data_IF_770514032333
#
_entry.id   IF_770514032333
#
_cell.length_a   1.000
_cell.length_b   1.000
_cell.length_c   1.000
_cell.angle_alpha   90.00
_cell.angle_beta   90.00
_cell.angle_gamma   90.00
#
_symmetry.space_group_name_H-M   'P 1'
#
loop_
_entity.id
_entity.type
_entity.pdbx_description
1 polymer ?
#
# COMPACT_ATOMS: atom_id res chain seq x y z
N UNK A 1 -1.22 5.80 -37.43
CA UNK A 1 -1.30 4.70 -36.62
C UNK A 1 -0.56 5.07 -35.46
N UNK A 2 -0.11 5.63 -33.95
CA UNK A 2 0.54 5.77 -33.37
C UNK A 2 0.19 4.33 -32.21
N UNK A 3 1.28 3.98 -32.41
CA UNK A 3 1.43 2.34 -31.16
C UNK A 3 2.42 3.36 -30.19
N UNK A 4 1.14 4.03 -29.56
CA UNK A 4 1.99 4.46 -28.19
C UNK A 4 1.85 3.49 -27.70
N UNK A 5 2.86 2.33 -27.30
CA UNK A 5 3.63 1.61 -26.82
C UNK A 5 3.96 2.38 -25.24
N UNK A 6 3.46 1.94 -24.03
CA UNK A 6 3.76 2.37 -23.08
C UNK A 6 5.42 1.48 -22.70
N UNK A 7 6.56 2.47 -22.85
CA UNK A 7 8.09 2.10 -23.72
C UNK A 7 8.66 1.37 -22.03
N UNK A 8 8.19 0.71 -21.59
CA UNK A 8 8.51 0.04 -20.34
C UNK A 8 8.41 -1.44 -20.36
N UNK A 9 8.94 -2.34 -20.94
CA UNK A 9 8.74 -3.72 -21.00
C UNK A 9 9.39 -4.70 -19.29
N UNK A 10 9.54 -3.86 -18.58
CA UNK A 10 9.48 -4.37 -17.09
C UNK A 10 8.84 -5.83 -16.72
N UNK A 11 9.60 -6.42 -16.32
CA UNK A 11 8.59 -7.18 -15.46
C UNK A 11 8.57 -7.35 -13.95
N UNK A 12 7.33 -7.11 -13.47
CA UNK A 12 7.46 -6.64 -12.15
C UNK A 12 6.83 -8.08 -11.03
N UNK A 13 7.34 -8.30 -10.23
CA UNK A 13 7.32 -9.48 -9.39
C UNK A 13 6.66 -8.64 -7.65
N UNK A 14 5.22 -9.80 -7.64
CA UNK A 14 4.94 -9.46 -6.22
C UNK A 14 4.79 -10.42 -5.17
N UNK A 15 5.11 -10.18 -3.63
CA UNK A 15 5.38 -11.07 -3.45
C UNK A 15 4.99 -10.65 -1.68
N UNK A 16 4.82 -11.58 -0.94
CA UNK A 16 4.15 -10.97 0.43
C UNK A 16 5.22 -11.51 1.68
N UNK A 17 5.27 -10.59 2.53
CA UNK A 17 6.29 -10.94 3.83
C UNK A 17 5.41 -9.92 4.79
N UNK A 18 4.96 -10.98 6.04
CA UNK A 18 4.16 -10.47 6.75
C UNK A 18 5.50 -9.73 8.23
N UNK A 19 6.58 -10.30 7.80
CA UNK A 19 7.80 -9.71 9.26
C UNK A 19 8.32 -8.42 8.00
N UNK A 20 7.69 -7.81 6.86
CA UNK A 20 8.71 -6.46 6.76
C UNK A 20 8.51 -5.98 7.56
N UNK A 21 9.54 -4.41 8.12
CA UNK A 21 9.86 -3.77 8.79
C UNK A 21 9.73 -2.50 7.67
N UNK A 22 9.48 -1.30 8.12
CA UNK A 22 8.96 -0.03 7.65
C UNK A 22 10.10 0.79 6.97
N UNK A 23 11.37 0.48 7.98
CA UNK A 23 12.75 0.82 7.49
C UNK A 23 13.37 -0.14 6.68
N UNK A 24 14.72 0.54 5.59
CA UNK A 24 15.06 0.16 4.62
C UNK A 24 16.32 0.89 5.20
N UNK A 25 17.58 -0.45 5.62
CA UNK A 25 19.14 -0.20 5.76
C UNK A 25 19.73 0.47 4.71
N UNK A 26 20.28 1.03 4.93
CA UNK A 26 22.00 1.53 4.26
C UNK A 26 22.07 0.93 2.61
N UNK A 27 22.04 -0.64 2.74
CA UNK A 27 22.50 -1.25 1.92
C UNK A 27 21.26 -1.60 0.98
N UNK A 28 20.20 -1.60 1.60
CA UNK A 28 18.90 -1.78 0.86
C UNK A 28 18.33 -0.57 0.08
N UNK A 29 18.98 0.61 0.64
CA UNK A 29 18.76 1.79 -0.17
C UNK A 29 19.76 2.09 -1.21
N UNK A 30 20.66 1.92 -1.07
CA UNK A 30 21.58 2.24 -2.34
C UNK A 30 21.95 0.47 -3.52
N UNK A 31 20.91 -0.34 -2.95
CA UNK A 31 19.99 -1.30 -4.17
C UNK A 31 18.84 -0.57 -4.45
N UNK A 32 18.50 0.62 -4.54
CA UNK A 32 17.76 0.99 -5.17
C UNK A 32 16.42 0.54 -4.27
N UNK A 33 16.19 0.08 -3.40
CA UNK A 33 14.56 -0.15 -2.79
C UNK A 33 14.05 1.22 -2.19
N UNK A 34 12.95 1.22 -2.24
CA UNK A 34 11.75 2.71 -1.97
C UNK A 34 10.93 1.99 -0.70
N UNK A 35 10.51 2.83 -0.23
CA UNK A 35 9.26 2.57 1.15
C UNK A 35 8.16 3.42 -0.20
N UNK A 36 6.97 2.62 0.43
CA UNK A 36 5.65 3.59 0.18
C UNK A 36 4.34 2.92 0.89
N UNK A 37 3.87 3.35 1.69
CA UNK A 37 2.74 2.95 2.72
C UNK A 37 0.94 4.03 2.18
N UNK A 38 0.40 3.13 2.48
CA UNK A 38 -0.93 3.71 1.94
C UNK A 38 -2.02 3.04 3.25
N UNK A 39 -2.90 3.76 3.04
CA UNK A 39 -4.06 3.63 4.03
C UNK A 39 -5.16 2.81 2.92
N UNK A 40 -6.03 1.92 3.06
CA UNK A 40 -6.96 1.04 2.41
C UNK A 40 -8.43 0.55 3.32
N UNK A 41 -9.02 0.20 2.88
CA UNK A 41 -10.41 -0.05 3.52
C UNK A 41 -10.27 -1.82 4.13
N UNK A 42 -10.72 -2.07 5.27
CA UNK A 42 -11.03 -3.71 4.84
C UNK A 42 -11.96 -3.98 5.55
N UNK A 43 -11.99 -4.70 5.82
CA UNK A 43 -13.57 -5.52 6.84
C UNK A 43 -12.47 -6.91 7.29
N UNK A 44 -13.28 -7.03 8.53
CA UNK A 44 -13.08 -8.01 9.57
C UNK A 44 -13.39 -9.49 8.45
N UNK A 45 -12.63 -10.55 8.63
CA UNK A 45 -12.93 -11.86 8.26
C UNK A 45 -14.04 -12.64 9.01
N UNK A 46 -13.45 -12.24 10.45
CA UNK A 46 -14.97 -13.44 11.36
C UNK A 46 -16.30 -12.80 11.09
N UNK A 47 -16.17 -11.51 11.21
CA UNK A 47 -17.95 -10.49 11.15
C UNK A 47 -18.52 -9.83 10.13
N UNK A 48 -17.32 -10.24 9.33
CA UNK A 48 -17.42 -9.74 7.56
C UNK A 48 -18.09 -7.93 7.69
N UNK A 49 -17.56 -7.63 8.94
CA UNK A 49 -18.09 -6.03 9.44
C UNK A 49 -17.33 -4.87 8.74
N UNK A 50 -17.61 -4.11 7.65
CA UNK A 50 -16.17 -3.26 7.39
C UNK A 50 -15.82 -2.42 8.99
N UNK A 51 -14.76 -2.69 8.92
CA UNK A 51 -14.42 -1.67 9.80
C UNK A 51 -14.66 -0.91 9.87
N UNK A 52 -14.83 0.08 10.96
CA UNK A 52 -15.62 1.88 11.02
C UNK A 52 -14.79 2.80 10.85
N UNK A 53 -13.42 2.31 11.99
CA UNK A 53 -12.25 3.30 11.66
C UNK A 53 -10.93 2.66 11.07
N UNK A 54 -10.92 1.50 10.27
CA UNK A 54 -9.99 0.97 9.70
C UNK A 54 -9.52 1.66 8.48
N UNK A 55 -8.50 2.49 8.85
CA UNK A 55 -7.26 2.80 7.64
C UNK A 55 -6.61 1.74 7.66
N UNK A 56 -6.99 0.46 7.36
CA UNK A 56 -5.86 -0.54 7.05
C UNK A 56 -4.27 -0.28 6.40
N UNK A 57 -3.74 -0.04 6.69
CA UNK A 57 -1.97 0.22 6.16
C UNK A 57 -1.68 -1.10 5.40
N UNK A 58 -1.16 -0.66 4.79
CA UNK A 58 -0.29 -1.64 3.78
C UNK A 58 1.01 -0.75 3.28
N UNK A 59 2.02 -1.70 3.61
CA UNK A 59 3.24 -1.33 3.76
C UNK A 59 4.05 -1.90 2.63
N UNK A 60 4.61 -0.46 1.41
CA UNK A 60 5.39 -1.67 -0.07
C UNK A 60 7.05 -1.47 0.33
N UNK A 61 7.33 -2.53 -0.14
CA UNK A 61 9.17 -1.97 -0.24
C UNK A 61 9.22 -2.73 -1.89
N UNK A 62 9.52 -1.61 -2.54
CA UNK A 62 9.63 -1.82 -4.31
C UNK A 62 11.11 -1.81 -4.60
N UNK A 63 11.66 -1.97 -5.79
CA UNK A 63 12.69 -1.68 -6.36
C UNK A 63 12.82 -2.03 -8.10
N UNK A 64 13.10 -1.01 -9.13
CA UNK A 64 13.56 -1.78 -10.26
C UNK A 64 15.46 -1.66 -10.14
N UNK A 65 15.48 -3.27 -11.04
CA UNK A 65 17.07 -3.21 -10.80
C UNK A 65 17.82 -2.97 -12.35
N UNK A 66 18.35 -2.16 -11.65
CA UNK A 66 18.81 -1.35 -13.22
C UNK A 66 19.48 -1.98 -14.24
N UNK A 67 19.40 -2.44 -15.44
CA UNK A 67 19.77 -3.77 -16.35
C UNK A 67 19.52 -5.04 -16.49
N UNK A 68 18.56 -5.18 -15.68
CA UNK A 68 17.68 -6.47 -15.72
C UNK A 68 16.51 -6.54 -16.55
N UNK A 69 15.96 -5.18 -16.80
CA UNK A 69 14.32 -5.01 -16.82
C UNK A 69 13.28 -5.67 -15.63
N UNK A 70 13.74 -5.79 -14.44
CA UNK A 70 13.18 -6.44 -13.30
C UNK A 70 12.76 -5.40 -11.97
N UNK A 71 11.26 -5.77 -12.15
CA UNK A 71 10.73 -5.19 -10.79
C UNK A 71 10.69 -5.97 -9.82
N UNK A 72 10.60 -5.80 -8.19
CA UNK A 72 10.09 -6.40 -7.01
C UNK A 72 9.57 -5.49 -6.36
N UNK A 73 8.31 -6.11 -6.07
CA UNK A 73 7.34 -5.16 -4.70
C UNK A 73 7.18 -6.84 -3.79
N UNK A 74 7.41 -6.04 -2.60
CA UNK A 74 7.44 -6.89 -1.18
C UNK A 74 6.21 -6.03 -0.74
N UNK A 75 5.41 -6.89 -0.15
CA UNK A 75 3.73 -6.02 0.24
C UNK A 75 3.70 -6.44 1.84
N UNK A 76 3.09 -5.96 3.04
CA UNK A 76 2.46 -6.32 4.08
C UNK A 76 1.33 -5.63 4.35
N UNK A 77 0.38 -6.28 4.22
CA UNK A 77 -1.06 -5.94 4.98
C UNK A 77 -0.71 -5.92 6.42
N UNK A 78 -1.47 -4.69 7.35
CA UNK A 78 -1.31 -4.55 8.65
C UNK A 78 -2.59 -4.95 9.22
N UNK A 79 -2.62 -5.42 10.21
CA UNK A 79 -3.96 -6.02 10.79
C UNK A 79 -4.74 -5.35 11.49
N UNK A 80 -5.82 -5.17 11.80
CA UNK A 80 -6.84 -4.53 12.91
C UNK A 80 -7.50 -5.46 13.82
N UNK A 81 -7.44 -4.87 14.79
CA UNK A 81 -7.85 -5.24 15.95
C UNK A 81 -9.84 -5.09 15.66
N UNK A 82 -10.87 -5.98 16.08
CA UNK A 82 -12.44 -5.74 15.71
C UNK A 82 -12.93 -5.19 17.27
N UNK A 83 -13.28 -4.00 17.55
CA UNK A 83 -14.41 -3.78 18.24
C UNK A 83 -15.15 -4.99 18.86
N UNK A 84 -16.01 -5.76 18.12
CA UNK A 84 -16.73 -7.00 18.04
C UNK A 84 -16.41 -8.20 17.91
N UNK A 85 -15.18 -8.17 17.67
CA UNK A 85 -15.09 -9.81 18.02
C UNK A 85 -13.73 -9.65 19.39
N UNK A 86 -14.01 -10.07 19.91
CA UNK A 86 -13.03 -10.50 21.32
C UNK A 86 -11.57 -10.83 20.45
N UNK A 87 -10.59 -9.96 20.26
CA UNK A 87 -9.77 -10.85 19.92
C UNK A 87 -8.00 -9.95 19.07
N UNK A 88 -7.27 -10.09 19.44
CA UNK A 88 -5.74 -9.69 19.08
C UNK A 88 -5.77 -9.42 17.26
N UNK A 89 -4.84 -8.13 16.56
CA UNK A 89 -4.63 -7.62 15.29
C UNK A 89 -5.33 -9.12 14.23
N UNK A 90 -6.25 -8.84 13.65
CA UNK A 90 -6.55 -9.85 12.50
C UNK A 90 -6.49 -9.02 11.31
N UNK A 91 -6.05 -10.07 9.93
CA UNK A 91 -5.83 -9.41 8.60
C UNK A 91 -7.26 -9.05 7.72
N UNK A 92 -6.89 -8.24 7.33
CA UNK A 92 -8.45 -7.29 6.68
C UNK A 92 -8.49 -8.60 5.18
N UNK A 93 -9.61 -8.74 5.52
CA UNK A 93 -10.42 -8.85 3.75
C UNK A 93 -10.46 -7.43 3.13
N UNK A 94 -9.55 -7.86 1.68
CA UNK A 94 -9.90 -6.37 0.58
C UNK A 94 -10.99 -7.06 -0.42
N UNK A 95 -11.79 -5.79 -0.67
CA UNK A 95 -12.50 -5.75 -2.01
C UNK A 95 -11.97 -5.64 -2.85
N UNK A 96 -12.28 -6.12 -3.87
CA UNK A 96 -11.59 -6.23 -5.30
C UNK A 96 -11.16 -4.88 -5.31
N UNK A 97 -12.06 -3.81 -5.43
CA UNK A 97 -12.48 -2.24 -5.64
C UNK A 97 -11.00 -1.98 -4.96
N UNK A 98 -10.95 -2.52 -3.49
CA UNK A 98 -9.87 -1.52 -2.77
C UNK A 98 -8.46 -2.06 -3.03
N UNK A 99 -8.37 -2.97 -3.52
CA UNK A 99 -7.05 -3.97 -4.07
C UNK A 99 -6.51 -2.96 -5.43
N UNK A 100 -7.55 -2.68 -6.24
CA UNK A 100 -7.13 -2.33 -8.07
C UNK A 100 -7.08 -0.41 -6.99
N UNK A 101 -7.18 0.01 -6.44
CA UNK A 101 -6.71 1.42 -5.69
C UNK A 101 -5.78 1.61 -5.49
N UNK A 102 -5.21 0.33 -4.38
CA UNK A 102 -4.20 0.61 -3.57
C UNK A 102 -2.55 0.29 -4.63
N UNK A 103 -3.01 -0.84 -5.76
CA UNK A 103 -2.19 -1.12 -6.72
C UNK A 103 -1.87 -0.48 -7.58
N UNK A 104 -2.73 0.86 -8.29
CA UNK A 104 -3.00 1.92 -8.86
C UNK A 104 -1.96 2.87 -8.30
N UNK A 105 -2.22 3.21 -6.91
CA UNK A 105 -1.55 4.61 -6.33
C UNK A 105 -0.08 3.92 -5.49
N UNK A 106 0.03 2.52 -6.09
CA UNK A 106 1.49 2.24 -5.88
C UNK A 106 2.40 2.36 -7.23
N UNK A 107 1.33 1.60 -8.31
CA UNK A 107 2.01 1.95 -9.95
C UNK A 107 2.63 3.58 -10.36
N UNK A 108 1.52 4.38 -9.85
CA UNK A 108 1.97 5.45 -9.79
C UNK A 108 3.22 6.07 -9.02
N UNK A 109 3.43 5.38 -8.33
CA UNK A 109 4.51 5.92 -7.26
C UNK A 109 5.44 4.99 -8.21
N UNK A 110 5.47 3.73 -8.34
CA UNK A 110 6.55 3.02 -9.07
C UNK A 110 7.01 4.08 -10.73
N UNK A 111 6.04 4.49 -11.30
CA UNK A 111 6.38 5.16 -12.76
C UNK A 111 7.15 6.30 -11.74
N UNK A 112 6.87 7.31 -11.26
CA UNK A 112 6.91 8.10 -10.88
C UNK A 112 8.55 8.02 -9.89
N UNK A 113 8.98 7.41 -9.17
CA UNK A 113 10.21 7.11 -8.39
C UNK A 113 11.33 5.88 -9.43
N UNK A 114 10.93 4.99 -10.43
CA UNK A 114 11.93 4.40 -10.76
C UNK A 114 11.98 4.58 -12.47
N UNK A 115 10.63 5.25 -13.36
CA UNK A 115 10.79 5.44 -14.48
C UNK A 115 10.94 7.32 -14.95
N UNK A 116 11.05 7.79 -13.60
CA UNK A 116 11.26 9.26 -14.03
C UNK A 116 10.11 10.61 -14.56
N UNK A 117 8.99 9.23 -14.55
CA UNK A 117 7.46 10.04 -15.13
C UNK A 117 7.40 11.28 -14.31
N UNK A 118 6.95 12.19 -14.61
CA UNK A 118 6.57 13.29 -13.96
C UNK A 118 5.25 12.74 -13.65
N UNK A 119 4.63 13.02 -12.37
CA UNK A 119 3.30 12.58 -11.93
C UNK A 119 2.77 14.10 -12.79
N UNK A 120 1.91 13.04 -13.91
CA UNK A 120 0.60 13.46 -14.67
C UNK A 120 0.27 14.04 -13.24
N UNK A 121 -0.21 15.87 -13.47
CA UNK A 121 -0.91 16.53 -12.31
C UNK A 121 -2.46 16.00 -12.20
N UNK A 122 -2.63 14.82 -11.42
CA UNK A 122 -4.05 14.13 -10.89
C UNK A 122 -5.09 15.44 -11.21
N UNK A 123 -5.38 15.64 -12.12
CA UNK A 123 -6.59 16.51 -12.44
C UNK A 123 -7.54 15.85 -11.55
N UNK A 124 -7.68 14.17 -11.25
CA UNK A 124 -8.31 13.59 -10.21
C UNK A 124 -7.63 14.23 -8.97
N UNK A 125 -8.22 15.23 -8.58
CA UNK A 125 -8.79 15.08 -7.37
C UNK A 125 -9.34 14.64 -6.48
N UNK A 126 -9.27 12.99 -7.38
CA UNK A 126 -10.15 11.45 -6.50
C UNK A 126 -8.69 10.72 -6.52
N UNK A 127 -8.09 11.80 -5.68
CA UNK A 127 -7.72 11.12 -4.43
C UNK A 127 -8.96 11.16 -3.90
N UNK A 128 -10.34 10.27 -3.99
CA UNK A 128 -11.43 10.53 -4.12
C UNK A 128 -11.17 11.24 -2.60
N UNK A 129 -12.42 12.40 -2.65
CA UNK A 129 -13.31 12.67 -1.43
C UNK A 129 -13.65 11.59 -0.99
N UNK A 130 -13.62 10.86 -0.61
CA UNK A 130 -14.41 9.00 -0.05
C UNK A 130 -13.87 9.81 1.63
N UNK A 131 -14.70 10.62 1.74
CA UNK A 131 -15.12 11.38 3.10
C UNK A 131 -15.07 9.98 4.01
N UNK A 132 -13.98 10.52 4.56
CA UNK A 132 -14.02 9.59 5.86
C UNK A 132 -14.42 9.48 7.08
N UNK A 133 -15.77 8.83 6.80
CA UNK A 133 -16.55 9.15 7.66
C UNK A 133 -16.41 8.72 9.50
N UNK A 134 -15.63 8.38 9.59
CA UNK A 134 -14.87 8.46 11.27
C UNK A 134 -13.86 8.41 11.33
N UNK A 135 -12.80 9.13 12.17
CA UNK A 135 -11.70 9.22 13.02
C UNK A 135 -10.64 7.93 12.98
N UNK A 136 -9.41 7.78 12.45
CA UNK A 136 -8.92 6.57 12.57
C UNK A 136 -8.78 6.04 14.18
N UNK A 137 -8.94 4.95 14.51
CA UNK A 137 -8.58 4.30 16.04
C UNK A 137 -7.57 3.37 16.26
N UNK A 138 -6.35 4.49 16.16
CA UNK A 138 -4.99 3.94 16.38
C UNK A 138 -4.94 2.74 17.49
N UNK A 139 -5.42 2.93 18.48
CA UNK A 139 -5.95 1.22 19.20
C UNK A 139 -5.92 0.24 18.87
N UNK A 140 -6.81 0.03 17.46
CA UNK A 140 -7.23 -0.81 16.84
C UNK A 140 -6.28 -1.34 15.67
N UNK A 141 -5.19 -0.87 15.37
CA UNK A 141 -4.59 -0.67 14.05
C UNK A 141 -2.78 -1.24 14.50
N UNK A 142 -2.69 -2.18 14.01
CA UNK A 142 -1.52 -2.93 14.03
C UNK A 142 -0.15 -1.95 13.64
N UNK A 143 -0.61 -1.25 12.69
CA UNK A 143 0.51 -0.34 12.18
C UNK A 143 0.53 0.61 13.10
N UNK A 144 -0.15 1.33 13.77
CA UNK A 144 -0.18 2.69 14.82
C UNK A 144 0.59 2.04 16.01
N UNK A 145 0.15 0.34 16.53
CA UNK A 145 1.17 -0.14 17.28
C UNK A 145 2.84 -0.54 17.25
N UNK A 146 3.13 -0.75 15.90
CA UNK A 146 4.20 -0.40 15.40
C UNK A 146 5.30 0.82 15.36
N UNK A 147 4.07 1.85 15.31
CA UNK A 147 4.81 3.08 14.50
C UNK A 147 4.70 3.52 13.31
N UNK A 148 4.10 2.62 12.52
CA UNK A 148 4.34 2.69 11.11
C UNK A 148 3.46 2.79 10.53
N UNK A 149 1.94 3.43 10.65
CA UNK A 149 1.01 4.07 10.47
C UNK A 149 1.05 5.16 9.69
N UNK A 150 1.04 5.83 8.39
CA UNK A 150 0.97 6.34 7.68
C UNK A 150 -0.55 7.11 7.97
N UNK A 151 -1.05 7.44 8.32
CA UNK A 151 -2.75 7.46 8.82
C UNK A 151 -2.19 8.52 9.80
N UNK A 152 -3.11 9.78 9.36
CA UNK A 152 -3.28 10.70 10.73
C UNK A 152 -4.79 10.05 11.53
N UNK A 153 -4.61 10.79 12.71
CA UNK A 153 -6.00 10.02 13.50
C UNK A 153 -6.68 11.48 13.67
#
# INVERSE_FOLDING_TARGET
>A
MLEEELEYNDSWAFQFNYSLQEDLSNQEKRRGWKIYCHGAYGQCDTCSKTWPSARVVVLFHYRLRSGTDRGTVIMRPFGQACRRCDGDYQLPGFGAQEVENVLLKLFSKIRKNCYGEEEEEDSDSSASNKVWTKPHESSLCEACSQGICCVDD
#
